data_IF_933147076607
#
_entry.id   IF_933147076607
#
_cell.length_a   1.000
_cell.length_b   1.000
_cell.length_c   1.000
_cell.angle_alpha   90.00
_cell.angle_beta   90.00
_cell.angle_gamma   90.00
#
_symmetry.space_group_name_H-M   'P 1'
#
loop_
_entity.id
_entity.type
_entity.pdbx_description
1 polymer ?
#
# COMPACT_ATOMS: atom_id res chain seq x y z
N UNK A 1 13.24 31.04 7.50
CA UNK A 1 12.79 29.92 8.93
C UNK A 1 13.56 28.81 9.00
N UNK A 2 13.91 28.11 9.97
CA UNK A 2 13.94 26.53 9.37
C UNK A 2 13.17 25.86 11.15
N UNK A 3 13.11 25.11 10.24
CA UNK A 3 12.18 23.75 11.63
C UNK A 3 12.75 23.15 10.88
N UNK A 4 13.74 21.78 12.05
CA UNK A 4 14.55 20.82 11.59
C UNK A 4 13.35 19.30 11.63
N UNK A 5 12.58 19.56 11.74
CA UNK A 5 11.20 18.56 11.55
C UNK A 5 10.48 18.09 10.12
N UNK A 6 10.68 19.57 9.51
CA UNK A 6 10.34 19.55 7.95
C UNK A 6 10.58 18.45 6.95
N UNK A 7 10.19 17.29 6.57
CA UNK A 7 10.98 16.73 5.95
C UNK A 7 11.33 15.02 6.81
N UNK A 8 11.18 15.29 8.13
CA UNK A 8 11.85 14.38 8.63
C UNK A 8 10.28 13.64 9.16
N UNK A 9 10.29 12.07 9.63
CA UNK A 9 9.35 11.05 10.04
C UNK A 9 8.19 10.78 8.96
N UNK A 10 8.96 10.28 7.58
CA UNK A 10 8.03 9.99 6.58
C UNK A 10 7.83 8.85 7.04
N UNK A 11 6.22 8.22 6.76
CA UNK A 11 5.92 7.11 7.46
C UNK A 11 5.21 7.20 5.90
N UNK A 12 4.72 5.47 5.94
CA UNK A 12 3.56 5.10 4.78
C UNK A 12 3.52 3.55 5.09
N UNK A 13 2.23 3.19 4.73
CA UNK A 13 1.91 1.68 4.85
C UNK A 13 2.96 0.58 3.95
N UNK A 14 3.68 -0.15 4.48
CA UNK A 14 4.88 -0.80 3.51
C UNK A 14 4.12 -1.87 2.71
N UNK A 15 3.79 -2.10 1.73
CA UNK A 15 2.76 -3.44 0.58
C UNK A 15 3.40 -4.19 -0.01
N UNK A 16 3.29 -5.28 0.25
CA UNK A 16 3.77 -6.71 -0.50
C UNK A 16 2.80 -7.23 -1.42
N UNK A 17 3.09 -7.64 -2.13
CA UNK A 17 1.83 -7.91 -3.39
C UNK A 17 1.85 -9.59 -3.71
N UNK A 18 1.20 -10.59 -3.58
CA UNK A 18 0.90 -11.57 -4.52
C UNK A 18 0.17 -11.17 -5.51
N UNK A 19 0.61 -12.43 -6.81
CA UNK A 19 -0.15 -12.43 -8.04
C UNK A 19 -0.59 -13.43 -8.49
N UNK A 20 -1.73 -13.76 -8.76
CA UNK A 20 -1.64 -15.14 -9.31
C UNK A 20 -2.48 -15.11 -10.92
N UNK A 21 -2.48 -15.96 -11.99
CA UNK A 21 -2.56 -16.11 -13.04
C UNK A 21 -4.30 -16.49 -12.67
N UNK A 22 -5.24 -16.08 -14.01
CA UNK A 22 -6.67 -16.80 -14.09
C UNK A 22 -6.59 -17.38 -15.10
N UNK A 23 -7.53 -18.34 -15.05
CA UNK A 23 -8.50 -19.09 -16.62
C UNK A 23 -9.11 -18.03 -17.20
N UNK A 24 -9.37 -17.17 -18.22
CA UNK A 24 -9.43 -16.27 -19.32
C UNK A 24 -11.51 -15.98 -18.97
N UNK A 25 -11.99 -17.25 -18.44
CA UNK A 25 -13.63 -17.40 -17.83
C UNK A 25 -13.78 -16.39 -16.58
N UNK A 26 -12.61 -16.60 -16.09
CA UNK A 26 -12.81 -15.63 -14.25
C UNK A 26 -13.21 -14.66 -14.58
N UNK A 27 -14.41 -13.79 -14.13
CA UNK A 27 -14.60 -12.62 -13.69
C UNK A 27 -13.34 -11.84 -13.07
N UNK A 28 -12.44 -11.23 -13.71
CA UNK A 28 -11.31 -10.50 -13.09
C UNK A 28 -11.12 -9.36 -14.50
N UNK A 29 -10.23 -8.45 -14.15
CA UNK A 29 -9.82 -7.60 -15.19
C UNK A 29 -8.78 -8.22 -15.76
N UNK A 30 -8.64 -7.77 -17.30
CA UNK A 30 -7.07 -8.34 -17.87
C UNK A 30 -6.78 -8.25 -18.91
N UNK A 31 -6.11 -8.11 -19.71
CA UNK A 31 -5.54 -7.84 -21.53
C UNK A 31 -5.45 -8.68 -22.05
N UNK A 32 -6.94 -9.22 -22.68
CA UNK A 32 -7.21 -10.18 -23.50
C UNK A 32 -7.95 -9.59 -24.41
N UNK A 33 -8.21 -10.34 -25.72
CA UNK A 33 -9.90 -10.06 -26.18
C UNK A 33 -10.79 -10.36 -25.60
N UNK A 34 -11.34 -11.10 -24.91
CA UNK A 34 -12.36 -11.34 -24.43
C UNK A 34 -12.55 -9.98 -22.79
N UNK A 35 -11.31 -9.38 -22.36
CA UNK A 35 -11.18 -8.54 -21.33
C UNK A 35 -11.57 -7.00 -22.02
N UNK A 36 -11.20 -7.08 -23.33
CA UNK A 36 -11.22 -6.08 -24.07
C UNK A 36 -13.24 -6.02 -24.62
N UNK A 37 -13.72 -7.09 -24.82
CA UNK A 37 -15.13 -7.34 -25.07
C UNK A 37 -16.04 -7.01 -23.83
N UNK A 38 -15.31 -7.63 -22.14
CA UNK A 38 -15.71 -7.56 -21.17
C UNK A 38 -15.83 -5.71 -21.03
N UNK A 39 -14.77 -4.90 -21.36
CA UNK A 39 -14.80 -3.58 -20.65
C UNK A 39 -16.61 -2.63 -21.42
N UNK A 40 -15.93 -3.42 -22.99
CA UNK A 40 -16.53 -2.91 -23.86
C UNK A 40 -18.58 -2.52 -23.64
N UNK A 41 -18.56 -4.37 -22.98
CA UNK A 41 -19.85 -4.46 -22.64
C UNK A 41 -20.28 -3.75 -21.21
N UNK A 42 -19.51 -3.44 -20.14
CA UNK A 42 -19.63 -3.40 -18.97
C UNK A 42 -19.87 -1.98 -19.06
N UNK A 43 -19.37 -0.87 -19.90
CA UNK A 43 -19.32 0.55 -20.80
C UNK A 43 -20.55 0.71 -20.83
N UNK A 44 -20.88 -0.24 -21.87
CA UNK A 44 -22.43 -0.07 -22.30
C UNK A 44 -23.39 -0.78 -21.06
N UNK A 45 -23.00 -1.01 -20.35
CA UNK A 45 -24.34 -1.55 -18.96
C UNK A 45 -24.10 0.02 -18.39
N UNK A 46 -23.06 0.58 -17.82
CA UNK A 46 -23.09 1.65 -17.10
C UNK A 46 -23.68 2.77 -17.63
N UNK A 47 -23.76 2.67 -19.00
CA UNK A 47 -24.15 4.09 -19.70
C UNK A 47 -25.57 3.92 -19.34
N UNK A 48 -26.36 2.76 -19.70
CA UNK A 48 -27.76 2.55 -19.33
C UNK A 48 -28.36 2.52 -18.37
N UNK A 49 -27.68 1.74 -17.25
CA UNK A 49 -27.66 1.71 -16.11
C UNK A 49 -27.09 2.25 -15.13
N UNK A 50 -25.86 2.97 -14.80
CA UNK A 50 -25.07 3.20 -13.70
C UNK A 50 -24.89 2.31 -13.10
N UNK A 51 -24.75 1.06 -13.73
CA UNK A 51 -23.87 -0.27 -12.68
C UNK A 51 -23.13 -0.95 -13.90
N UNK A 52 -22.68 -1.97 -13.64
CA UNK A 52 -21.48 -3.01 -13.85
C UNK A 52 -19.98 -2.82 -14.02
N UNK A 53 -19.52 -3.73 -14.12
CA UNK A 53 -18.02 -4.18 -13.83
C UNK A 53 -16.93 -2.68 -13.70
N UNK A 54 -17.15 -1.66 -14.51
CA UNK A 54 -16.47 -0.08 -14.74
C UNK A 54 -16.87 0.20 -13.55
N UNK A 55 -18.14 0.08 -12.97
CA UNK A 55 -17.95 1.16 -10.94
C UNK A 55 -17.68 0.47 -9.78
N UNK A 56 -16.39 -0.69 -10.36
CA UNK A 56 -15.90 -1.61 -9.22
C UNK A 56 -14.65 -0.44 -9.33
N UNK A 57 -14.52 -1.15 -8.03
CA UNK A 57 -12.86 -0.01 -7.74
C UNK A 57 -11.72 -1.09 -7.98
N UNK A 58 -11.80 -2.10 -8.71
CA UNK A 58 -11.11 -3.17 -8.55
C UNK A 58 -10.89 -3.99 -7.48
N UNK A 59 -9.91 -3.08 -6.36
CA UNK A 59 -10.10 -3.79 -4.76
C UNK A 59 -11.30 -3.94 -4.18
N UNK A 60 -12.02 -5.74 -4.23
CA UNK A 60 -13.51 -5.92 -3.97
C UNK A 60 -13.44 -6.53 -2.51
N UNK A 61 -12.14 -6.85 -2.35
CA UNK A 61 -12.61 -7.32 -0.92
C UNK A 61 -11.30 -6.99 0.04
N UNK A 62 -11.17 -7.07 1.44
CA UNK A 62 -10.31 -6.86 2.25
C UNK A 62 -10.22 -7.30 3.45
N UNK A 63 -9.44 -7.49 4.16
CA UNK A 63 -9.49 -8.00 5.99
C UNK A 63 -8.27 -6.97 6.69
N UNK A 64 -8.58 -6.41 7.41
CA UNK A 64 -7.70 -6.14 8.92
C UNK A 64 -7.77 -7.19 10.02
N UNK A 65 -6.12 -7.43 10.66
CA UNK A 65 -6.20 -8.60 11.12
C UNK A 65 -4.96 -8.32 11.91
N UNK A 66 -4.64 -9.43 13.80
CA UNK A 66 -3.68 -8.91 14.51
C UNK A 66 -2.94 -9.69 14.01
N UNK A 67 -1.22 -9.49 14.07
CA UNK A 67 -0.05 -10.74 13.62
C UNK A 67 -0.28 -11.07 14.89
N UNK A 68 -0.83 -10.90 15.90
CA UNK A 68 -0.19 -11.98 17.15
C UNK A 68 -1.93 -11.83 18.03
N UNK A 69 -2.58 -12.57 18.75
CA UNK A 69 -3.35 -12.68 19.99
C UNK A 69 -3.12 -11.51 20.99
N UNK A 70 -2.27 -10.91 21.41
CA UNK A 70 -1.99 -9.92 22.31
C UNK A 70 -1.54 -8.07 21.81
N UNK A 71 -1.72 -8.37 20.50
CA UNK A 71 -2.16 -7.24 19.49
C UNK A 71 -3.29 -6.31 19.71
N UNK A 72 -3.46 -5.11 20.58
CA UNK A 72 -4.46 -4.82 21.04
C UNK A 72 -5.56 -4.70 19.88
N UNK A 73 -5.22 -3.83 18.89
CA UNK A 73 -5.72 -3.25 17.16
C UNK A 73 -5.02 -3.95 16.17
N UNK A 74 -5.38 -3.77 14.94
CA UNK A 74 -5.18 -4.56 14.01
C UNK A 74 -3.83 -3.89 13.07
N UNK A 75 -3.09 -4.54 13.18
CA UNK A 75 -1.35 -4.28 12.59
C UNK A 75 -1.53 -4.56 11.15
N UNK A 76 -1.86 -5.43 10.86
CA UNK A 76 -1.77 -5.76 9.13
C UNK A 76 -3.37 -5.85 8.30
N UNK A 77 -2.87 -5.52 6.98
CA UNK A 77 -4.16 -5.15 6.48
C UNK A 77 -4.20 -6.44 5.06
N UNK A 78 -4.87 -6.28 4.24
CA UNK A 78 -4.98 -7.28 2.95
C UNK A 78 -6.26 -6.62 2.16
N UNK A 79 -5.44 -6.21 1.30
CA UNK A 79 -6.43 -5.92 -0.22
C UNK A 79 -6.77 -6.78 -0.82
N UNK A 80 -7.38 -7.58 -1.37
CA UNK A 80 -7.94 -8.23 -2.70
C UNK A 80 -8.32 -8.09 -3.98
N UNK A 81 -7.73 -7.66 -5.03
CA UNK A 81 -7.41 -7.26 -6.49
C UNK A 81 -8.08 -8.08 -7.11
N UNK A 82 -9.21 -7.79 -8.19
CA UNK A 82 -9.58 -8.64 -9.27
C UNK A 82 -9.11 -8.20 -10.43
N UNK A 83 -7.68 -8.14 -10.48
CA UNK A 83 -6.34 -7.64 -11.62
C UNK A 83 -5.25 -8.34 -11.35
N UNK A 84 -4.19 -8.76 -12.19
CA UNK A 84 -3.12 -8.92 -12.12
C UNK A 84 -2.08 -7.69 -12.06
N UNK A 85 -1.85 -7.68 -10.78
CA UNK A 85 -1.08 -6.09 -10.33
C UNK A 85 0.48 -6.65 -11.02
N UNK A 86 1.29 -6.16 -10.50
CA UNK A 86 2.84 -6.59 -10.75
C UNK A 86 3.61 -4.87 -10.39
N UNK A 87 4.14 -4.73 -10.10
CA UNK A 87 5.08 -3.42 -9.53
C UNK A 87 4.16 -2.35 -9.44
N UNK A 88 3.09 -2.75 -8.56
CA UNK A 88 1.87 -1.46 -8.83
C UNK A 88 1.55 -0.64 -10.37
N UNK A 89 1.34 -2.15 -11.36
CA UNK A 89 1.24 -1.72 -12.20
C UNK A 89 1.95 -0.92 -13.07
N UNK A 90 3.02 -0.94 -12.76
CA UNK A 90 4.00 0.05 -13.54
C UNK A 90 4.61 -1.57 -14.75
N UNK A 91 4.29 -2.27 -14.58
CA UNK A 91 4.71 -3.95 -15.17
C UNK A 91 3.23 -4.32 -15.51
N UNK A 92 2.67 -4.49 -16.86
CA UNK A 92 2.10 -4.82 -17.76
C UNK A 92 2.12 -6.18 -18.05
N UNK A 93 1.04 -6.95 -17.73
CA UNK A 93 0.63 -8.73 -18.13
C UNK A 93 -0.27 -9.20 -19.00
N UNK A 94 -0.03 -9.85 -19.94
CA UNK A 94 -1.54 -10.03 -20.85
C UNK A 94 -1.82 -12.00 -20.18
N UNK A 95 -3.06 -11.09 -20.47
CA UNK A 95 -4.56 -12.15 -19.53
C UNK A 95 -4.93 -11.92 -18.61
N UNK A 96 -4.86 -12.82 -17.43
CA UNK A 96 -6.38 -12.60 -16.51
C UNK A 96 -5.61 -12.37 -15.32
N UNK A 97 -6.13 -11.67 -13.96
CA UNK A 97 -5.32 -12.39 -12.65
C UNK A 97 -6.11 -12.17 -11.40
N UNK A 98 -5.66 -12.44 -10.39
CA UNK A 98 -5.95 -11.69 -9.21
C UNK A 98 -4.21 -11.30 -8.14
N UNK A 99 -5.04 -10.27 -7.25
CA UNK A 99 -3.68 -10.03 -6.49
C UNK A 99 -4.11 -9.71 -5.20
N UNK A 100 -3.18 -9.68 -4.30
CA UNK A 100 -3.59 -9.68 -3.13
C UNK A 100 -2.67 -8.86 -2.30
N UNK A 101 -2.72 -7.68 -1.78
CA UNK A 101 -1.91 -6.58 -1.37
C UNK A 101 -1.70 -7.48 0.33
N UNK A 102 -0.84 -6.67 0.87
CA UNK A 102 -0.57 -7.54 2.69
C UNK A 102 0.36 -5.95 3.13
N UNK A 103 -0.36 -5.31 4.07
CA UNK A 103 0.16 -4.15 4.57
C UNK A 103 0.18 -3.75 5.72
N UNK A 104 1.56 -3.50 6.47
CA UNK A 104 2.43 -2.96 8.10
C UNK A 104 1.09 -1.86 8.24
N UNK A 105 0.11 -1.99 9.33
CA UNK A 105 -0.62 -0.24 9.24
C UNK A 105 0.20 0.47 10.30
N UNK A 106 1.10 0.03 10.92
CA UNK A 106 1.87 0.76 12.08
C UNK A 106 3.07 0.57 11.87
N UNK A 107 4.09 1.22 10.88
CA UNK A 107 5.28 0.83 10.35
C UNK A 107 6.61 1.32 11.45
N UNK A 108 7.72 0.95 11.66
CA UNK A 108 8.65 1.35 12.74
C UNK A 108 9.34 2.03 11.58
N UNK A 109 9.82 2.06 10.56
CA UNK A 109 10.83 2.64 9.74
C UNK A 109 10.06 3.80 9.59
N UNK A 110 11.38 4.85 9.08
CA UNK A 110 10.51 6.12 9.08
C UNK A 110 12.07 6.56 8.03
N UNK A 111 11.34 7.58 7.32
CA UNK A 111 12.04 8.43 6.06
C UNK A 111 12.12 9.33 6.05
N UNK A 112 12.80 10.34 5.09
CA UNK A 112 12.76 11.67 5.05
C UNK A 112 12.24 12.30 3.49
N UNK A 113 12.04 13.13 3.60
CA UNK A 113 11.71 14.12 2.31
C UNK A 113 12.47 15.10 2.21
N UNK A 114 13.51 15.49 1.31
CA UNK A 114 14.39 16.61 0.87
C UNK A 114 14.20 17.21 -0.12
N UNK A 115 14.86 18.94 0.26
CA UNK A 115 15.15 19.41 -1.06
C UNK A 115 16.90 19.34 -1.63
N UNK A 116 16.94 18.93 -2.90
CA UNK A 116 18.19 18.83 -3.19
C UNK A 116 18.27 20.15 -3.50
N UNK A 117 17.64 21.34 -4.12
CA UNK A 117 17.90 22.63 -4.91
C UNK A 117 17.23 23.79 -4.67
N UNK A 118 16.95 24.66 -4.81
CA UNK A 118 16.55 26.34 -4.61
C UNK A 118 15.38 26.13 -5.33
N UNK A 119 16.08 25.22 -6.77
CA UNK A 119 14.92 25.52 -7.93
C UNK A 119 13.43 24.62 -7.31
N UNK A 120 12.62 24.99 -7.43
CA UNK A 120 11.36 24.28 -7.27
C UNK A 120 11.19 22.99 -8.10
N UNK A 121 11.64 23.02 -9.30
CA UNK A 121 11.16 22.67 -10.49
C UNK A 121 12.18 21.04 -10.68
N UNK A 122 13.00 21.05 -9.81
CA UNK A 122 14.18 19.90 -9.05
C UNK A 122 13.09 19.42 -8.13
N UNK A 123 12.41 18.12 -8.72
CA UNK A 123 12.45 16.68 -7.67
C UNK A 123 12.49 16.76 -6.35
N UNK A 124 11.69 16.43 -5.36
CA UNK A 124 12.82 16.36 -3.75
C UNK A 124 13.23 14.85 -3.74
N UNK A 125 13.92 14.51 -3.09
CA UNK A 125 14.53 13.30 -2.89
C UNK A 125 13.45 12.69 -1.45
N UNK A 126 13.09 12.00 -2.05
CA UNK A 126 11.89 11.08 -1.09
C UNK A 126 12.44 9.56 -0.66
N UNK A 127 12.98 9.71 0.02
CA UNK A 127 13.54 8.27 0.86
C UNK A 127 12.71 7.58 1.67
N UNK A 128 12.24 6.82 1.65
CA UNK A 128 10.64 6.06 2.94
C UNK A 128 11.08 4.99 3.70
N UNK A 129 12.53 4.44 3.84
CA UNK A 129 13.36 4.05 4.15
C UNK A 129 12.89 2.60 4.57
N UNK A 130 12.32 2.17 3.73
CA UNK A 130 11.08 0.75 4.30
C UNK A 130 11.97 -0.62 4.29
N UNK A 131 11.73 -0.80 5.56
CA UNK A 131 12.11 -1.74 5.64
C UNK A 131 13.59 -1.88 6.49
N UNK A 132 13.61 -0.23 7.40
CA UNK A 132 14.95 -0.13 7.71
C UNK A 132 14.86 -0.49 9.19
N UNK A 133 13.60 -0.72 9.50
CA UNK A 133 13.37 -1.66 10.71
C UNK A 133 12.79 -2.94 10.63
N UNK A 134 13.63 -4.56 11.09
CA UNK A 134 13.59 -5.65 11.09
C UNK A 134 12.13 -6.14 11.86
N UNK A 135 11.23 -5.24 12.67
CA UNK A 135 9.76 -5.38 12.68
C UNK A 135 8.62 -5.64 11.92
N UNK A 136 9.10 -4.14 10.87
CA UNK A 136 8.29 -4.22 9.83
C UNK A 136 8.82 -4.97 8.78
N UNK A 137 9.84 -6.10 8.33
CA UNK A 137 9.74 -7.41 8.09
C UNK A 137 9.09 -8.44 8.24
N UNK A 138 9.40 -8.39 9.35
CA UNK A 138 8.68 -9.43 10.38
C UNK A 138 7.42 -9.86 9.99
N UNK A 139 6.70 -8.44 10.21
CA UNK A 139 5.13 -8.39 10.40
C UNK A 139 5.01 -8.70 9.10
N UNK A 140 5.57 -8.18 8.05
CA UNK A 140 5.05 -8.42 6.54
C UNK A 140 5.57 -10.13 6.28
N UNK A 141 6.08 -11.03 6.49
CA UNK A 141 6.76 -12.17 6.34
C UNK A 141 4.91 -12.67 6.82
N UNK A 142 4.98 -12.51 8.31
CA UNK A 142 3.67 -13.34 8.72
C UNK A 142 2.61 -12.78 7.91
N UNK A 143 2.17 -11.35 7.36
CA UNK A 143 1.27 -11.22 6.74
C UNK A 143 1.01 -11.98 5.32
N UNK A 144 2.39 -11.87 4.75
CA UNK A 144 2.69 -12.50 3.11
C UNK A 144 2.58 -14.11 3.22
N UNK A 145 2.55 -14.57 4.44
CA UNK A 145 2.52 -15.99 4.85
C UNK A 145 0.80 -16.45 4.92
N UNK A 146 0.06 -15.28 5.41
CA UNK A 146 -1.27 -15.60 5.65
C UNK A 146 -1.76 -14.72 4.70
N UNK A 147 -1.56 -14.59 3.84
CA UNK A 147 -2.15 -14.11 2.65
C UNK A 147 -2.02 -15.27 1.34
N UNK A 148 -0.66 -15.85 1.34
CA UNK A 148 -0.18 -16.92 0.40
C UNK A 148 -1.15 -18.19 1.24
N UNK A 149 -1.79 -18.31 2.57
CA UNK A 149 -2.42 -19.43 2.35
C UNK A 149 -3.80 -19.19 2.04
N UNK A 150 -4.22 -18.10 2.24
CA UNK A 150 -5.61 -17.66 1.99
C UNK A 150 -5.52 -17.62 0.49
N UNK A 151 -4.62 -17.83 -0.60
CA UNK A 151 -4.73 -17.97 -2.02
C UNK A 151 -4.49 -18.89 -2.26
N UNK A 152 -4.00 -19.80 -1.63
CA UNK A 152 -3.80 -21.35 -1.83
C UNK A 152 -4.67 -22.12 -1.13
N UNK A 153 -5.96 -21.61 -0.61
CA UNK A 153 -6.59 -22.33 0.00
C UNK A 153 -7.72 -23.16 -1.54
N UNK A 154 -8.53 -24.42 -0.94
CA UNK A 154 -9.27 -24.96 -1.81
C UNK A 154 -10.47 -24.42 -1.89
N UNK A 155 -10.81 -22.74 -1.93
CA UNK A 155 -11.71 -21.79 -2.42
C UNK A 155 -11.75 -21.59 -3.35
N UNK A 156 -10.03 -21.30 -4.10
CA UNK A 156 -9.22 -20.51 -5.00
C UNK A 156 -9.18 -21.56 -6.47
N UNK A 157 -9.00 -23.42 -5.74
CA UNK A 157 -8.38 -23.85 -6.69
C UNK A 157 -9.37 -23.97 -8.16
N UNK A 158 -10.51 -23.76 -8.21
CA UNK A 158 -11.22 -23.28 -9.92
C UNK A 158 -11.05 -22.04 -10.51
N UNK A 159 -10.51 -21.32 -9.97
CA UNK A 159 -10.01 -19.98 -10.64
C UNK A 159 -8.30 -19.64 -10.25
N UNK A 160 -7.56 -20.32 -9.34
CA UNK A 160 -6.10 -20.13 -9.04
C UNK A 160 -5.55 -20.69 -9.96
N UNK A 161 -4.83 -20.06 -11.04
CA UNK A 161 -3.66 -20.30 -11.69
C UNK A 161 -2.01 -20.13 -10.97
N UNK A 162 -1.04 -20.03 -11.72
CA UNK A 162 0.15 -19.42 -11.44
C UNK A 162 0.64 -18.72 -11.30
N UNK A 163 1.38 -18.56 -9.68
CA UNK A 163 1.69 -17.62 -9.12
C UNK A 163 3.23 -16.51 -9.93
N UNK A 164 2.70 -15.36 -10.13
CA UNK A 164 3.49 -14.82 -10.79
C UNK A 164 5.15 -14.61 -10.64
N UNK A 165 5.33 -14.89 -9.40
CA UNK A 165 6.47 -15.18 -8.44
C UNK A 165 6.71 -15.70 -7.60
N UNK A 166 6.80 -17.09 -7.79
CA UNK A 166 6.37 -18.45 -6.99
C UNK A 166 7.77 -18.13 -5.66
N UNK A 167 7.17 -18.33 -4.70
CA UNK A 167 7.68 -18.27 -2.95
C UNK A 167 6.65 -19.89 -2.63
N UNK A 168 7.80 -20.81 -2.11
CA UNK A 168 7.39 -22.07 -1.37
C UNK A 168 6.67 -21.60 -0.45
N UNK A 169 5.84 -22.21 0.35
CA UNK A 169 4.80 -22.15 1.16
C UNK A 169 5.37 -22.66 2.02
N UNK A 170 5.21 -21.84 3.03
CA UNK A 170 5.88 -22.51 4.44
C UNK A 170 7.63 -21.75 4.37
N UNK A 171 8.34 -21.38 3.37
CA UNK A 171 9.42 -21.13 3.17
C UNK A 171 9.55 -19.45 4.33
N UNK A 172 10.17 -19.40 5.42
CA UNK A 172 10.04 -17.98 5.89
C UNK A 172 11.70 -16.57 5.07
N UNK A 173 12.34 -17.96 4.71
CA UNK A 173 13.35 -17.31 4.12
C UNK A 173 13.48 -16.20 2.58
N UNK A 174 12.81 -17.44 2.17
CA UNK A 174 12.31 -17.09 0.49
C UNK A 174 11.43 -15.89 0.90
N UNK A 175 10.17 -15.93 1.63
CA UNK A 175 9.00 -14.90 1.63
C UNK A 175 10.05 -13.40 2.22
N UNK A 176 10.85 -13.46 2.93
CA UNK A 176 11.57 -12.12 3.42
C UNK A 176 12.45 -11.66 2.43
N UNK A 177 12.91 -12.25 1.38
CA UNK A 177 13.87 -12.43 0.45
C UNK A 177 12.97 -11.44 -0.76
N UNK A 178 11.81 -11.99 -1.13
CA UNK A 178 10.68 -11.82 -2.00
C UNK A 178 10.29 -10.02 -1.44
N UNK A 179 9.98 -10.21 0.17
CA UNK A 179 9.32 -8.75 0.49
C UNK A 179 10.51 -7.78 0.01
N UNK A 180 11.61 -8.20 0.53
CA UNK A 180 12.83 -7.48 0.41
C UNK A 180 13.38 -6.79 -1.02
N UNK A 181 12.33 -7.62 -2.02
CA UNK A 181 13.02 -8.07 -3.33
C UNK A 181 11.71 -6.30 -3.82
N UNK A 182 10.24 -6.32 -3.37
CA UNK A 182 9.50 -5.88 -4.01
C UNK A 182 8.81 -5.31 -3.26
N UNK A 183 8.75 -5.01 -1.71
CA UNK A 183 7.81 -3.72 -0.99
C UNK A 183 8.10 -2.79 -1.13
N UNK A 184 6.87 -2.29 -1.41
CA UNK A 184 6.58 -0.59 -1.78
C UNK A 184 5.84 -0.22 -1.12
N UNK A 185 5.70 1.26 -1.45
CA UNK A 185 4.45 1.84 -0.83
C UNK A 185 3.00 1.65 -0.99
N UNK A 186 1.97 1.53 -0.15
CA UNK A 186 0.57 1.62 -0.43
C UNK A 186 0.13 3.25 -0.69
N UNK A 187 0.42 3.81 -1.20
CA UNK A 187 0.49 5.26 -1.24
C UNK A 187 -0.26 6.20 -0.20
N UNK A 188 0.38 6.26 1.36
CA UNK A 188 -0.40 6.50 2.54
C UNK A 188 0.84 7.56 2.77
N UNK A 189 1.67 8.18 2.39
CA UNK A 189 2.77 9.00 3.03
C UNK A 189 1.84 9.99 3.66
N UNK A 190 2.82 9.41 4.93
CA UNK A 190 2.21 11.02 6.47
C UNK A 190 3.37 11.30 6.96
N UNK A 191 3.74 12.20 7.91
CA UNK A 191 3.96 12.30 9.17
C UNK A 191 5.10 13.60 8.73
N UNK A 192 5.20 14.00 7.59
CA UNK A 192 6.05 15.17 7.25
C UNK A 192 6.26 16.18 7.60
N UNK A 193 5.36 16.67 8.35
CA UNK A 193 5.41 18.35 8.95
C UNK A 193 4.67 17.94 10.31
N UNK A 194 5.20 17.13 10.79
CA UNK A 194 4.17 16.55 12.24
C UNK A 194 3.74 17.32 12.95
N UNK A 195 2.37 16.91 13.63
CA UNK A 195 1.91 17.44 14.79
C UNK A 195 2.53 17.61 16.36
N UNK A 196 2.83 18.11 16.92
CA UNK A 196 3.58 17.97 18.62
C UNK A 196 3.51 18.89 19.15
N UNK A 197 3.74 19.00 20.42
CA UNK A 197 3.80 20.01 21.67
C UNK A 197 5.19 20.63 21.60
N UNK A 198 5.33 21.82 22.11
CA UNK A 198 6.54 22.61 22.22
C UNK A 198 7.63 22.20 22.39
N UNK A 199 7.34 20.71 24.04
CA UNK A 199 9.06 20.01 23.64
C UNK A 199 9.41 19.01 22.89
N UNK A 200 8.88 19.01 21.72
CA UNK A 200 8.85 17.63 20.70
C UNK A 200 9.89 18.65 19.42
N UNK A 201 10.88 18.80 19.57
CA UNK A 201 11.94 19.68 18.77
C UNK A 201 11.79 19.50 17.06
N UNK A 202 11.32 18.51 16.54
CA UNK A 202 10.62 17.99 15.64
C UNK A 202 9.26 18.13 15.19
N UNK A 203 8.29 18.58 15.98
CA UNK A 203 7.41 18.98 15.55
C UNK A 203 7.34 20.13 14.88
N UNK A 204 6.27 20.10 13.83
CA UNK A 204 6.19 21.48 12.80
C UNK A 204 5.45 22.28 12.95
N UNK A 205 3.83 21.52 13.35
CA UNK A 205 2.29 22.47 13.67
C UNK A 205 2.32 22.44 14.84
N UNK A 206 1.72 22.93 15.70
CA UNK A 206 0.97 22.72 16.63
C UNK A 206 -0.90 21.89 16.61
N UNK A 207 -1.49 22.12 17.71
CA UNK A 207 -2.38 21.30 17.78
C UNK A 207 -3.79 21.68 17.08
N UNK A 208 -3.56 23.14 16.70
CA UNK A 208 -4.70 24.28 15.91
C UNK A 208 -3.34 23.84 14.30
N UNK A 209 -3.01 23.34 13.90
CA UNK A 209 -2.16 23.00 12.96
C UNK A 209 -1.44 24.07 12.30
N UNK A 210 -0.98 25.00 12.97
CA UNK A 210 -0.14 26.04 13.01
C UNK A 210 1.21 26.14 12.98
N UNK A 211 1.74 26.60 11.80
CA UNK A 211 3.43 26.34 11.63
C UNK A 211 4.10 27.41 12.97
N UNK A 212 5.04 26.44 13.59
CA UNK A 212 5.77 27.00 15.00
C UNK A 212 6.72 28.02 14.42
N UNK A 213 6.56 29.29 14.71
CA UNK A 213 7.12 30.54 14.42
C UNK A 213 7.00 30.66 13.10
N UNK A 214 6.19 30.93 12.53
CA UNK A 214 5.54 31.57 11.47
C UNK A 214 3.99 32.34 11.73
N UNK A 215 3.53 33.21 11.92
CA UNK A 215 2.71 33.85 11.75
C UNK A 215 1.85 33.41 10.60
N UNK A 216 0.18 33.11 10.65
CA UNK A 216 -0.67 33.51 9.51
C UNK A 216 -0.34 31.97 8.90
N UNK A 217 0.31 31.10 8.61
CA UNK A 217 0.51 29.99 8.22
C UNK A 217 0.35 28.66 8.98
N UNK A 218 -0.36 27.43 8.06
CA UNK A 218 -0.89 25.99 8.34
C UNK A 218 -0.57 25.37 7.67
N UNK A 219 -0.68 24.12 8.02
CA UNK A 219 -0.40 22.62 7.05
C UNK A 219 -1.60 22.34 7.81
N UNK A 220 -2.32 21.56 6.87
CA UNK A 220 -3.79 20.98 6.62
C UNK A 220 -3.78 19.88 5.57
N UNK A 221 -2.97 18.97 5.61
CA UNK A 221 -2.70 17.25 4.91
C UNK A 221 -2.12 16.20 6.11
N UNK A 222 -2.52 15.00 5.04
CA UNK A 222 -1.76 13.87 6.26
C UNK A 222 -0.41 14.35 6.45
N UNK A 223 0.60 15.10 6.48
CA UNK A 223 2.00 15.51 6.61
C UNK A 223 2.01 15.98 8.22
N UNK A 224 0.77 16.21 8.47
CA UNK A 224 0.49 16.79 9.84
C UNK A 224 0.64 15.62 10.85
N UNK A 225 0.43 14.22 10.56
CA UNK A 225 0.18 13.09 11.32
C UNK A 225 1.21 12.40 12.25
N UNK A 226 1.52 12.57 13.47
CA UNK A 226 2.62 12.39 14.25
C UNK A 226 2.85 10.55 13.79
N UNK A 227 2.28 9.99 13.77
CA UNK A 227 2.04 8.44 13.56
C UNK A 227 0.98 8.18 12.60
N UNK A 228 1.17 7.28 11.58
CA UNK A 228 0.67 7.00 10.41
C UNK A 228 -0.63 6.37 11.30
N UNK A 229 -2.19 6.27 10.94
CA UNK A 229 -3.14 5.76 11.29
C UNK A 229 -3.23 4.29 10.91
N UNK A 230 -4.48 3.62 11.44
CA UNK A 230 -4.20 1.71 11.03
C UNK A 230 -5.65 1.57 10.13
N UNK A 231 -5.35 2.21 8.83
CA UNK A 231 -6.22 2.19 7.84
C UNK A 231 -5.87 3.47 6.86
N UNK A 232 -6.29 3.40 5.27
CA UNK A 232 -5.90 4.03 3.87
C UNK A 232 -6.43 5.52 4.50
N UNK A 233 -5.28 6.90 4.34
CA UNK A 233 -5.29 7.45 4.65
C UNK A 233 -6.23 8.46 3.68
N UNK A 234 -6.77 7.92 2.66
CA UNK A 234 -7.18 8.67 1.60
C UNK A 234 -8.70 8.02 0.92
#
# INVERSE_FOLDING_TARGET
HALPGVGQNLQDHIDYVQSWTVPSHTASFGASPRGIGQIARAMFEWRRQRSGMVTSTIATAGAFFRSAPEVAVPDLQLVFVVALVDDHARKAHLGHGISCHVDVLRPYSRGTVGIRSSNPRVAPVIDPQFLSDERDLALLVQGGQMQQRILESAAFDSVRGKMLYPVKSGDTAAMAQAIRNRADTQYHPVGTCKMGPDSDPLAVVDAQLRVKGIAGLRVADASIMPTLIGGNTN
#
